data_IF_296742739748
#
_entry.id   IF_296742739748
#
_cell.length_a   1.000
_cell.length_b   1.000
_cell.length_c   1.000
_cell.angle_alpha   90.00
_cell.angle_beta   90.00
_cell.angle_gamma   90.00
#
_symmetry.space_group_name_H-M   'P 1'
#
loop_
_entity.id
_entity.type
_entity.pdbx_description
1 polymer ?
#
# COMPACT_ATOMS: atom_id res chain seq x y z
N UNK A 1 9.52 11.76 31.45
CA UNK A 1 10.04 12.52 30.18
C UNK A 1 11.26 11.74 29.58
N UNK A 2 10.36 10.43 29.00
CA UNK A 2 10.77 10.16 27.64
C UNK A 2 9.72 8.87 27.19
N UNK A 3 8.05 9.50 27.30
CA UNK A 3 6.68 8.40 27.18
C UNK A 3 6.50 8.22 25.48
N UNK A 4 7.36 6.91 24.90
CA UNK A 4 6.86 6.26 23.95
C UNK A 4 7.45 7.46 22.53
N UNK A 5 8.23 7.12 21.65
CA UNK A 5 8.24 7.30 20.42
C UNK A 5 6.86 7.16 19.77
N UNK A 6 6.63 8.21 19.80
CA UNK A 6 4.85 8.63 19.19
C UNK A 6 4.96 8.66 17.87
N UNK A 7 3.96 8.59 17.30
CA UNK A 7 3.42 9.17 16.15
C UNK A 7 3.96 10.53 15.31
N UNK A 8 4.20 11.04 16.38
CA UNK A 8 4.60 12.47 15.63
C UNK A 8 6.37 12.25 15.51
N UNK A 9 7.25 11.41 16.38
CA UNK A 9 8.93 11.85 16.06
C UNK A 9 9.01 10.26 15.01
N UNK A 10 7.86 9.85 14.54
CA UNK A 10 8.30 8.44 13.36
C UNK A 10 7.36 9.27 12.26
N UNK A 11 7.05 10.04 12.31
CA UNK A 11 6.69 10.91 10.98
C UNK A 11 8.04 12.25 10.86
N UNK A 12 8.63 12.41 11.67
CA UNK A 12 9.72 13.29 11.45
C UNK A 12 10.64 12.39 10.95
N UNK A 13 11.17 11.23 11.24
CA UNK A 13 12.05 10.35 11.10
C UNK A 13 11.66 10.26 9.33
N UNK A 14 10.35 9.81 9.03
CA UNK A 14 9.85 9.29 7.87
C UNK A 14 10.07 10.42 6.93
N UNK A 15 10.13 11.67 7.31
CA UNK A 15 10.19 13.03 6.45
C UNK A 15 11.36 13.32 6.11
N UNK A 16 12.18 12.75 6.86
CA UNK A 16 13.80 12.87 6.52
C UNK A 16 13.74 11.87 6.16
N UNK A 17 13.44 10.75 5.77
CA UNK A 17 13.59 9.62 4.76
C UNK A 17 13.23 10.10 3.52
N UNK A 18 11.88 10.38 3.69
CA UNK A 18 11.81 11.13 2.04
C UNK A 18 12.24 12.57 1.54
N UNK A 19 12.92 13.14 2.39
CA UNK A 19 13.96 13.64 1.50
C UNK A 19 15.35 13.37 0.57
N UNK A 20 15.68 12.41 1.83
CA UNK A 20 16.85 11.86 1.29
C UNK A 20 16.97 10.68 0.16
N UNK A 21 15.34 9.96 0.14
CA UNK A 21 15.21 8.89 -0.94
C UNK A 21 14.19 9.87 -2.20
N UNK A 22 13.79 10.65 -1.64
CA UNK A 22 12.26 11.36 -2.58
C UNK A 22 10.89 10.25 -2.75
N UNK A 23 9.64 11.51 -2.79
CA UNK A 23 8.59 11.11 -2.01
C UNK A 23 7.95 9.74 -2.84
N UNK A 24 8.73 9.76 -3.98
CA UNK A 24 8.34 8.93 -5.08
C UNK A 24 8.81 7.14 -5.24
N UNK A 25 9.90 7.26 -4.08
CA UNK A 25 10.60 5.79 -4.11
C UNK A 25 9.96 4.93 -2.71
N UNK A 26 9.28 5.72 -2.10
CA UNK A 26 8.71 5.17 -0.95
C UNK A 26 7.01 4.28 -1.92
N UNK A 27 6.42 5.16 -2.28
CA UNK A 27 5.22 4.14 -3.05
C UNK A 27 5.38 3.24 -4.19
N UNK A 28 7.24 2.97 -4.89
CA UNK A 28 7.67 2.94 -5.58
C UNK A 28 8.08 1.06 -5.31
N UNK A 29 8.33 1.41 -3.69
CA UNK A 29 9.28 0.44 -3.23
C UNK A 29 7.53 -0.66 -2.67
N UNK A 30 6.78 0.34 -1.93
CA UNK A 30 5.85 -0.95 -1.70
C UNK A 30 4.94 -1.29 -2.65
N UNK A 31 5.02 -1.08 -3.66
CA UNK A 31 3.97 -1.54 -4.64
C UNK A 31 4.21 -2.94 -5.08
N UNK A 32 6.05 -2.77 -5.14
CA UNK A 32 6.79 -4.17 -5.86
C UNK A 32 6.70 -4.95 -4.53
N UNK A 33 7.11 -4.58 -2.70
CA UNK A 33 6.62 -5.17 -1.88
C UNK A 33 5.22 -5.57 -1.59
N UNK A 34 4.11 -4.96 -1.99
CA UNK A 34 2.35 -5.28 -1.87
C UNK A 34 2.29 -6.60 -2.74
N UNK A 35 2.20 -6.75 -3.90
CA UNK A 35 2.40 -7.16 -4.70
C UNK A 35 3.03 -9.14 -4.62
N UNK A 36 4.12 -8.32 -4.31
CA UNK A 36 4.95 -9.70 -3.93
C UNK A 36 4.48 -10.61 -2.39
N UNK A 37 3.40 -9.47 -1.57
CA UNK A 37 3.24 -10.04 0.20
C UNK A 37 1.71 -10.78 -0.35
N UNK A 38 0.83 -9.65 -1.34
CA UNK A 38 -0.45 -10.14 -1.98
C UNK A 38 -0.21 -12.01 -2.84
N UNK A 39 1.10 -11.79 -3.48
CA UNK A 39 1.05 -13.34 -4.44
C UNK A 39 1.44 -14.56 -3.29
N UNK A 40 2.48 -13.57 -2.11
CA UNK A 40 2.89 -14.82 -1.53
C UNK A 40 1.87 -15.42 -0.45
N UNK A 41 0.89 -14.65 0.20
CA UNK A 41 -0.74 -14.95 0.80
C UNK A 41 -1.05 -15.89 -0.05
N UNK A 42 -1.10 -15.61 -1.69
CA UNK A 42 -2.34 -16.19 -2.37
C UNK A 42 -1.63 -17.75 -2.43
N UNK A 43 -0.51 -17.86 -2.19
CA UNK A 43 -0.06 -18.77 -2.26
C UNK A 43 -0.49 -19.65 -1.19
N UNK A 44 -0.30 -19.21 -0.15
CA UNK A 44 -0.56 -20.03 1.24
C UNK A 44 -1.99 -20.44 1.63
N UNK A 45 -2.86 -19.54 0.87
CA UNK A 45 -4.03 -19.27 0.96
C UNK A 45 -5.00 -20.80 0.48
N UNK A 46 -3.94 -21.45 -0.86
CA UNK A 46 -4.33 -22.78 -1.42
C UNK A 46 -5.38 -21.92 -2.63
N UNK A 47 -5.95 -22.50 -3.83
CA UNK A 47 -6.92 -22.09 -4.72
C UNK A 47 -7.74 -21.11 -4.43
N UNK A 48 -7.90 -19.95 -4.74
CA UNK A 48 -9.06 -19.39 -5.50
C UNK A 48 -9.65 -18.05 -4.30
N UNK A 49 -8.78 -17.22 -3.90
CA UNK A 49 -9.35 -16.04 -3.50
C UNK A 49 -9.15 -14.70 -4.72
N UNK A 50 -9.66 -13.88 -5.80
CA UNK A 50 -9.67 -12.94 -5.92
C UNK A 50 -10.70 -12.41 -5.04
N UNK A 51 -9.99 -11.71 -4.70
CA UNK A 51 -10.85 -10.29 -4.12
C UNK A 51 -10.01 -8.43 -3.55
N UNK A 52 -9.43 -8.43 -4.62
CA UNK A 52 -9.28 -6.75 -5.10
C UNK A 52 -10.77 -6.27 -6.15
N UNK A 53 -11.46 -5.64 -6.16
CA UNK A 53 -11.50 -4.56 -4.94
C UNK A 53 -10.93 -3.28 -5.20
N UNK A 54 -11.21 -3.28 -6.74
CA UNK A 54 -11.40 -2.23 -7.56
C UNK A 54 -11.56 -2.20 -8.96
N UNK A 55 -13.37 -2.24 -9.15
CA UNK A 55 -14.08 -1.99 -10.32
C UNK A 55 -15.27 -1.22 -9.65
N UNK A 56 -14.87 -0.31 -9.52
CA UNK A 56 -15.77 0.68 -9.46
C UNK A 56 -16.18 1.59 -11.32
N UNK A 57 -16.07 1.10 -12.13
CA UNK A 57 -16.71 1.43 -13.23
C UNK A 57 -17.86 1.57 -13.38
N UNK A 58 -18.20 2.97 -13.82
CA UNK A 58 -19.56 3.22 -13.38
C UNK A 58 -20.19 2.73 -15.05
N UNK A 59 -20.46 1.76 -15.18
CA UNK A 59 -21.24 1.25 -16.26
C UNK A 59 -22.98 1.34 -16.27
N UNK A 60 -23.44 2.07 -16.33
CA UNK A 60 -24.66 2.95 -16.13
C UNK A 60 -25.19 3.72 -16.93
N UNK A 61 -25.04 3.54 -18.27
CA UNK A 61 -26.24 4.35 -19.27
C UNK A 61 -25.30 3.69 -20.46
N UNK A 62 -26.59 3.37 -21.35
CA UNK A 62 -27.33 3.55 -22.18
C UNK A 62 -27.90 2.61 -23.38
N UNK A 63 -28.85 2.16 -23.00
CA UNK A 63 -30.18 1.26 -23.40
C UNK A 63 -31.01 2.41 -23.50
N UNK A 64 -31.00 2.79 -24.78
CA UNK A 64 -32.20 3.30 -25.53
C UNK A 64 -31.77 3.85 -26.87
#
# INVERSE_FOLDING_TARGET
MFGSLGVPELLLILLIVIIIFGAGKLPQLGKGIGEGIKNFRNSLKGEGAPKDGASKGNDGSKDS
#
